data_IF_977013487021
#
_entry.id   IF_977013487021
#
_cell.length_a   1.000
_cell.length_b   1.000
_cell.length_c   1.000
_cell.angle_alpha   90.00
_cell.angle_beta   90.00
_cell.angle_gamma   90.00
#
_symmetry.space_group_name_H-M   'P 1'
#
loop_
_entity.id
_entity.type
_entity.pdbx_description
1 polymer ?
#
# COMPACT_ATOMS: atom_id res chain seq x y z
N UNK A 1 -37.10 24.65 23.28
CA UNK A 1 -35.79 24.82 22.46
C UNK A 1 -34.47 24.00 22.94
N UNK A 2 -34.52 22.74 21.68
CA UNK A 2 -33.68 21.81 21.69
C UNK A 2 -32.65 22.18 20.71
N UNK A 3 -31.51 22.48 20.97
CA UNK A 3 -30.32 22.69 20.07
C UNK A 3 -29.76 21.43 19.33
N UNK A 4 -30.10 21.21 17.91
CA UNK A 4 -29.77 20.77 17.36
C UNK A 4 -28.18 20.76 16.76
N UNK A 5 -27.23 19.68 17.71
CA UNK A 5 -26.21 20.34 17.41
C UNK A 5 -25.32 19.65 16.81
N UNK A 6 -25.06 20.26 15.25
CA UNK A 6 -24.63 20.08 14.33
C UNK A 6 -23.84 19.10 13.85
N UNK A 7 -23.74 17.84 14.05
CA UNK A 7 -23.06 16.82 13.28
C UNK A 7 -21.98 17.47 11.81
N UNK A 8 -21.29 17.55 12.04
CA UNK A 8 -20.83 18.16 10.24
C UNK A 8 -20.12 16.34 10.27
N UNK A 9 -20.87 15.63 9.21
CA UNK A 9 -20.56 14.57 9.17
C UNK A 9 -18.88 14.92 8.62
N UNK A 10 -18.08 13.93 9.41
CA UNK A 10 -16.58 13.73 9.16
C UNK A 10 -16.39 13.63 7.96
N UNK A 11 -16.47 13.95 6.33
CA UNK A 11 -16.14 13.23 5.07
C UNK A 11 -14.63 12.86 5.28
N UNK A 12 -14.68 11.58 4.91
CA UNK A 12 -13.79 10.77 5.01
C UNK A 12 -12.99 10.64 3.66
N UNK A 13 -11.69 11.85 3.86
CA UNK A 13 -11.11 12.13 2.78
C UNK A 13 -9.87 10.85 2.26
N UNK A 14 -10.20 10.25 0.82
CA UNK A 14 -9.29 9.52 0.78
C UNK A 14 -7.77 9.96 0.22
N UNK A 15 -6.73 9.98 0.96
CA UNK A 15 -5.31 10.31 1.00
C UNK A 15 -4.81 9.69 0.05
N UNK A 16 -5.14 8.67 -0.90
CA UNK A 16 -4.01 7.72 -1.78
C UNK A 16 -4.45 6.12 -1.35
N UNK A 17 -3.72 5.71 -2.14
CA UNK A 17 -2.99 4.17 -2.29
C UNK A 17 -2.41 3.64 -1.22
N UNK A 18 -2.58 2.45 -0.39
CA UNK A 18 -1.52 1.85 0.44
C UNK A 18 -1.51 0.58 -0.58
N UNK A 19 -0.55 0.14 -1.20
CA UNK A 19 -0.03 -0.77 -2.16
C UNK A 19 0.13 -2.17 -0.82
N UNK A 20 -0.74 -3.17 -0.44
CA UNK A 20 -0.62 -4.02 0.40
C UNK A 20 -0.21 -5.42 -0.39
N UNK A 21 1.05 -5.71 -0.56
CA UNK A 21 1.62 -6.91 -2.07
C UNK A 21 1.78 -6.30 -3.02
N UNK A 22 2.09 -7.30 -3.71
CA UNK A 22 2.16 -8.44 -3.97
C UNK A 22 3.81 -9.06 -3.13
N UNK A 23 4.45 -8.28 -2.66
CA UNK A 23 5.91 -8.11 -2.16
C UNK A 23 6.44 -9.14 -1.14
N UNK A 24 5.13 -9.76 -0.20
CA UNK A 24 5.31 -10.50 0.68
C UNK A 24 6.00 -11.71 0.55
N UNK A 25 6.59 -12.17 1.62
CA UNK A 25 7.02 -13.89 1.47
C UNK A 25 5.71 -14.64 1.84
N UNK A 26 5.74 -16.06 1.07
CA UNK A 26 5.01 -16.79 1.24
C UNK A 26 4.56 -17.15 2.50
N UNK A 27 5.88 -17.20 3.16
CA UNK A 27 5.29 -18.10 4.75
C UNK A 27 4.54 -16.92 5.60
N UNK A 28 4.72 -15.87 5.21
CA UNK A 28 3.87 -14.46 6.04
C UNK A 28 2.70 -14.01 5.44
N UNK A 29 1.66 -14.75 4.52
CA UNK A 29 1.36 -14.41 3.59
C UNK A 29 -0.22 -13.83 3.96
N UNK A 30 -0.46 -14.36 5.10
CA UNK A 30 -1.72 -14.56 5.38
C UNK A 30 -2.99 -14.64 4.63
N UNK A 31 -4.12 -13.91 4.19
CA UNK A 31 -5.27 -14.35 3.15
C UNK A 31 -4.64 -13.76 1.85
N UNK A 32 -3.24 -13.75 1.73
CA UNK A 32 -3.14 -13.28 0.07
C UNK A 32 -2.49 -14.41 -0.47
N UNK A 33 -3.27 -14.71 -1.92
CA UNK A 33 -3.06 -15.64 -2.44
C UNK A 33 -1.56 -16.07 -2.94
N UNK A 34 -0.92 -16.96 -2.61
CA UNK A 34 0.77 -17.23 -3.10
C UNK A 34 1.11 -17.15 -4.44
N UNK A 35 0.26 -17.59 -5.08
CA UNK A 35 0.20 -17.55 -6.60
C UNK A 35 1.08 -16.18 -7.39
N UNK A 36 0.28 -15.16 -6.85
CA UNK A 36 0.68 -13.78 -7.58
C UNK A 36 2.07 -13.27 -6.24
N UNK A 37 2.55 -13.48 -5.32
CA UNK A 37 3.58 -13.28 -4.58
C UNK A 37 4.80 -13.11 -5.37
N UNK A 38 5.48 -11.81 -5.34
CA UNK A 38 6.74 -11.97 -6.28
C UNK A 38 7.63 -10.88 -5.45
N UNK A 39 8.94 -10.95 -5.34
CA UNK A 39 9.67 -9.80 -4.95
C UNK A 39 9.54 -8.31 -5.78
N UNK A 40 9.63 -7.35 -5.00
CA UNK A 40 9.48 -6.23 -5.35
C UNK A 40 10.70 -5.78 -6.26
N UNK A 41 10.60 -4.94 -7.42
CA UNK A 41 11.25 -5.05 -7.99
C UNK A 41 11.58 -3.27 -8.46
N UNK A 42 12.46 -2.75 -7.84
CA UNK A 42 12.81 -1.13 -8.07
C UNK A 42 12.04 -0.41 -9.43
N UNK A 43 12.07 -0.97 -10.80
CA UNK A 43 11.36 -0.17 -11.91
C UNK A 43 10.28 -0.58 -11.75
N UNK A 44 9.41 -1.87 -11.22
CA UNK A 44 7.87 -1.80 -11.46
C UNK A 44 7.62 -1.03 -10.02
N UNK A 45 8.35 -0.65 -8.84
CA UNK A 45 7.32 0.41 -8.03
C UNK A 45 8.01 2.03 -8.36
N UNK A 46 9.00 2.46 -9.28
CA UNK A 46 8.95 3.46 -10.05
C UNK A 46 7.87 3.42 -10.85
N UNK A 47 7.52 2.52 -11.69
CA UNK A 47 6.44 2.43 -12.84
C UNK A 47 5.22 2.80 -12.09
N UNK A 48 4.69 1.63 -11.08
CA UNK A 48 3.64 2.67 -10.09
C UNK A 48 3.16 4.32 -9.70
N UNK A 49 5.01 4.84 -8.77
CA UNK A 49 4.84 6.15 -8.75
C UNK A 49 4.64 7.20 -10.01
N UNK A 50 4.98 6.66 -10.89
CA UNK A 50 5.17 7.15 -12.19
C UNK A 50 3.46 7.25 -12.76
N UNK A 51 2.63 7.04 -12.40
CA UNK A 51 1.28 6.48 -12.63
C UNK A 51 0.53 8.36 -12.62
N UNK A 52 0.48 9.02 -11.23
CA UNK A 52 0.36 9.65 -10.43
C UNK A 52 1.34 10.27 -9.40
N UNK A 53 2.00 11.56 -9.96
CA UNK A 53 2.40 12.25 -8.53
C UNK A 53 1.56 11.92 -6.85
N UNK A 54 1.91 11.80 -5.82
CA UNK A 54 1.42 11.69 -4.61
C UNK A 54 -0.09 10.73 -4.67
N UNK A 55 -0.54 9.96 -5.90
CA UNK A 55 -1.53 8.78 -5.57
C UNK A 55 -0.82 7.56 -4.10
N UNK A 56 0.43 7.17 -4.45
CA UNK A 56 0.52 5.61 -3.83
C UNK A 56 1.67 6.77 -2.33
N UNK A 57 0.93 5.96 -1.57
CA UNK A 57 1.60 6.75 -0.48
C UNK A 57 2.16 5.78 1.03
N UNK A 58 1.81 4.48 0.33
CA UNK A 58 2.83 3.15 1.30
C UNK A 58 2.81 1.57 0.32
N UNK A 59 3.93 1.65 0.48
CA UNK A 59 4.19 0.00 0.00
C UNK A 59 4.22 -0.55 1.03
N UNK A 60 3.45 -2.64 1.63
CA UNK A 60 4.11 -3.15 2.18
C UNK A 60 5.03 -4.08 1.77
N UNK A 61 6.30 -4.59 2.08
CA UNK A 61 6.78 -5.09 0.99
C UNK A 61 8.19 -5.87 2.53
N UNK A 62 8.02 -7.08 2.37
CA UNK A 62 8.60 -8.01 3.45
C UNK A 62 10.21 -7.65 2.83
N UNK A 63 10.88 -7.63 4.64
CA UNK A 63 12.54 -6.86 4.14
C UNK A 63 13.15 -8.74 3.72
N UNK A 64 12.29 -9.80 3.81
CA UNK A 64 13.09 -11.20 3.32
C UNK A 64 13.85 -11.51 2.07
N UNK A 65 13.59 -10.95 0.98
CA UNK A 65 14.05 -11.33 -0.34
C UNK A 65 15.12 -10.63 -0.02
N UNK A 66 16.63 -11.22 -0.94
CA UNK A 66 17.77 -10.76 -1.33
C UNK A 66 17.47 -8.97 -2.42
N UNK A 67 16.16 -9.56 -3.17
CA UNK A 67 16.21 -8.18 -3.89
C UNK A 67 15.81 -6.63 -3.33
N UNK A 68 14.51 -7.41 -2.48
CA UNK A 68 14.25 -5.78 -1.81
C UNK A 68 15.11 -5.20 -1.10
N UNK A 69 16.17 -5.53 0.09
CA UNK A 69 16.93 -5.10 0.11
C UNK A 69 17.92 -4.21 -0.83
N UNK A 70 18.05 -4.30 -1.90
CA UNK A 70 18.29 -3.30 -2.65
C UNK A 70 17.87 -2.09 -3.26
N UNK A 71 16.90 -2.00 -2.90
CA UNK A 71 15.58 -1.21 -2.88
C UNK A 71 15.56 0.17 -1.51
N UNK A 72 17.19 0.73 -2.01
CA UNK A 72 17.18 1.84 -0.78
C UNK A 72 17.02 3.28 -1.52
#
# INVERSE_FOLDING_TARGET
>A
MLIYRDKILKVQIILGVHMEGPYFSVEYKGAQNDKYMKPAGIKELEEYLSIKDGLVKLFSISPHNLENLEAH
#
